data_IF_832297546919
#
_entry.id   IF_832297546919
#
_cell.length_a   1.000
_cell.length_b   1.000
_cell.length_c   1.000
_cell.angle_alpha   90.00
_cell.angle_beta   90.00
_cell.angle_gamma   90.00
#
_symmetry.space_group_name_H-M   'P 1'
#
loop_
_entity.id
_entity.type
_entity.pdbx_description
1 polymer ?
#
# COMPACT_ATOMS: atom_id res chain seq x y z
N UNK A 1 -14.32 -32.10 -12.88
CA UNK A 1 -15.23 -32.50 -11.94
C UNK A 1 -15.45 -32.90 -10.48
N UNK A 2 -15.24 -31.66 -10.23
CA UNK A 2 -15.61 -31.68 -8.05
C UNK A 2 -15.01 -29.76 -7.79
N UNK A 3 -16.02 -29.54 -7.67
CA UNK A 3 -16.38 -28.32 -7.31
C UNK A 3 -16.41 -28.35 -5.97
N UNK A 4 -15.32 -27.71 -4.83
CA UNK A 4 -15.51 -27.79 -3.42
C UNK A 4 -16.54 -27.01 -2.86
N UNK A 5 -17.44 -27.05 -2.70
CA UNK A 5 -18.81 -26.47 -1.79
C UNK A 5 -18.45 -26.15 -0.67
N UNK A 6 -17.95 -25.10 -0.52
CA UNK A 6 -17.66 -24.58 0.56
C UNK A 6 -18.89 -24.24 1.16
N UNK A 7 -19.33 -24.56 2.37
CA UNK A 7 -20.01 -24.44 3.39
C UNK A 7 -19.71 -22.80 4.09
N UNK A 8 -20.53 -21.54 3.33
CA UNK A 8 -20.87 -20.70 3.96
C UNK A 8 -21.25 -20.47 5.01
N UNK A 9 -20.74 -20.69 6.44
CA UNK A 9 -21.33 -20.84 8.19
C UNK A 9 -20.99 -18.99 7.59
N UNK A 10 -22.26 -17.79 8.25
CA UNK A 10 -21.93 -16.76 8.19
C UNK A 10 -21.84 -16.69 9.75
N UNK A 11 -20.31 -15.80 10.10
CA UNK A 11 -19.95 -15.99 11.31
C UNK A 11 -20.91 -14.51 12.45
N UNK A 12 -21.42 -15.46 12.88
CA UNK A 12 -23.03 -14.71 13.66
C UNK A 12 -21.43 -13.27 14.51
N UNK A 13 -22.52 -12.27 14.27
CA UNK A 13 -22.17 -10.59 14.57
C UNK A 13 -21.03 -10.04 14.46
N UNK A 14 -20.88 -9.97 12.65
CA UNK A 14 -20.28 -8.57 12.36
C UNK A 14 -20.88 -7.39 11.62
N UNK A 15 -20.70 -6.69 11.88
CA UNK A 15 -21.49 -5.12 11.16
C UNK A 15 -21.27 -5.24 10.12
N UNK A 16 -22.44 -4.54 9.05
CA UNK A 16 -22.53 -4.46 7.88
C UNK A 16 -21.04 -3.74 7.09
N UNK A 17 -20.08 -3.01 7.15
CA UNK A 17 -19.01 -3.13 7.14
C UNK A 17 -18.04 -4.00 7.30
N UNK A 18 -17.63 -4.81 8.43
CA UNK A 18 -16.61 -5.79 8.96
C UNK A 18 -16.87 -7.16 7.91
N UNK A 19 -18.34 -7.35 7.39
CA UNK A 19 -19.02 -8.13 6.23
C UNK A 19 -18.34 -7.93 4.93
N UNK A 20 -18.13 -6.81 4.33
CA UNK A 20 -17.74 -5.86 3.06
C UNK A 20 -15.97 -6.38 2.98
N UNK A 21 -15.07 -5.94 4.21
CA UNK A 21 -14.10 -6.09 4.57
C UNK A 21 -13.72 -7.50 4.33
N UNK A 22 -14.49 -8.65 4.57
CA UNK A 22 -14.18 -10.13 4.62
C UNK A 22 -14.59 -9.97 3.33
N UNK A 23 -15.12 -10.16 2.89
CA UNK A 23 -15.51 -10.45 1.20
C UNK A 23 -14.76 -9.75 0.75
N UNK A 24 -14.06 -8.39 0.90
CA UNK A 24 -12.80 -8.00 -0.50
C UNK A 24 -11.58 -8.64 -0.26
N UNK A 25 -11.48 -9.06 1.36
CA UNK A 25 -10.54 -9.80 1.01
C UNK A 25 -9.91 -11.18 0.45
N UNK A 26 -11.06 -12.05 0.25
CA UNK A 26 -11.48 -13.73 -0.08
C UNK A 26 -11.44 -12.80 -1.64
N UNK A 27 -12.07 -11.74 -2.35
CA UNK A 27 -11.76 -11.59 -3.86
C UNK A 27 -10.35 -11.15 -3.93
N UNK A 28 -9.39 -10.84 -3.35
CA UNK A 28 -7.98 -9.98 -3.64
C UNK A 28 -7.76 -11.17 -3.59
N UNK A 29 -7.62 -12.68 -3.61
CA UNK A 29 -6.47 -13.10 -3.81
C UNK A 29 -6.27 -13.40 -5.10
N UNK A 30 -5.19 -13.63 -6.02
CA UNK A 30 -4.85 -13.55 -7.48
C UNK A 30 -3.53 -14.64 -7.38
N UNK A 31 -3.44 -16.20 -8.01
CA UNK A 31 -2.51 -17.11 -8.24
C UNK A 31 -1.38 -16.25 -9.06
N UNK A 32 -1.74 -15.23 -10.06
CA UNK A 32 -1.14 -14.43 -10.95
C UNK A 32 -0.89 -13.00 -10.77
N UNK A 33 0.62 -12.44 -11.02
CA UNK A 33 0.93 -11.20 -10.59
C UNK A 33 1.26 -10.65 -11.98
N UNK A 34 0.72 -10.11 -12.49
CA UNK A 34 0.77 -9.30 -14.17
C UNK A 34 0.64 -7.66 -14.00
N UNK A 35 1.57 -7.18 -14.75
CA UNK A 35 1.65 -5.77 -15.07
C UNK A 35 2.12 -4.81 -13.49
N UNK A 36 3.12 -5.27 -12.72
CA UNK A 36 3.83 -4.89 -11.80
C UNK A 36 5.10 -5.41 -12.32
N UNK A 37 5.55 -5.61 -13.75
CA UNK A 37 7.01 -5.14 -13.52
C UNK A 37 8.52 -3.99 -13.53
N UNK A 38 7.53 -3.07 -13.69
CA UNK A 38 8.10 -1.63 -13.43
C UNK A 38 9.39 -1.71 -11.90
N UNK A 39 7.78 -2.45 -10.92
CA UNK A 39 8.33 -2.32 -9.45
C UNK A 39 9.72 -3.08 -9.82
N UNK A 40 9.32 -3.93 -9.86
CA UNK A 40 11.14 -5.07 -9.95
C UNK A 40 12.45 -4.29 -10.34
N UNK A 41 11.94 -3.76 -11.72
CA UNK A 41 12.71 -2.98 -12.93
C UNK A 41 13.72 -1.59 -11.86
N UNK A 42 12.47 -0.61 -11.30
CA UNK A 42 12.86 0.29 -10.43
C UNK A 42 13.26 -0.02 -9.37
N UNK A 43 12.89 -1.34 -8.59
CA UNK A 43 13.49 -1.60 -7.20
C UNK A 43 14.98 -1.86 -7.50
N UNK A 44 15.58 -2.87 -8.63
CA UNK A 44 16.72 -3.11 -8.99
C UNK A 44 18.01 -1.87 -9.68
N UNK A 45 16.73 -1.02 -10.15
CA UNK A 45 17.80 0.22 -10.49
C UNK A 45 19.15 0.94 -10.04
N UNK A 46 20.28 0.57 -10.27
CA UNK A 46 21.53 1.30 -9.41
C UNK A 46 21.23 3.37 -9.07
N UNK A 47 20.40 3.80 -10.36
CA UNK A 47 20.39 5.12 -9.66
C UNK A 47 19.87 5.57 -8.78
N UNK A 48 18.80 4.82 -8.41
CA UNK A 48 17.86 4.85 -7.17
C UNK A 48 18.43 4.61 -6.08
N UNK A 49 18.29 5.40 -4.95
CA UNK A 49 18.96 5.25 -3.74
C UNK A 49 17.89 4.86 -3.13
N UNK A 50 16.73 5.09 -2.99
CA UNK A 50 15.18 4.45 -2.25
C UNK A 50 14.33 4.36 -3.31
N UNK A 51 13.61 3.40 -2.80
CA UNK A 51 12.23 3.60 -3.33
C UNK A 51 10.75 3.17 -2.55
N UNK A 52 10.65 4.30 -2.14
CA UNK A 52 8.83 4.11 -1.47
C UNK A 52 8.13 3.84 -2.20
N UNK A 53 7.24 2.69 -1.99
CA UNK A 53 5.92 2.37 -2.66
C UNK A 53 4.70 2.47 -1.59
N UNK A 54 3.91 3.18 -2.08
CA UNK A 54 2.39 4.06 -1.22
C UNK A 54 1.53 2.92 -2.07
N UNK A 55 1.13 1.71 -1.36
CA UNK A 55 -0.30 1.26 -2.12
C UNK A 55 -1.53 1.42 -1.23
N UNK A 56 -2.72 1.48 -1.69
CA UNK A 56 -3.69 1.87 -1.10
C UNK A 56 -5.07 0.64 -1.04
N UNK A 57 -4.14 -0.12 -2.20
CA UNK A 57 -4.73 -1.60 -2.37
C UNK A 57 -4.37 -2.10 -1.20
N UNK A 58 -5.66 -3.64 -0.83
CA UNK A 58 -5.51 -3.91 0.84
C UNK A 58 -4.47 -5.67 0.70
N UNK A 59 -4.50 -6.05 -1.05
CA UNK A 59 -3.86 -7.23 -1.26
C UNK A 59 -2.56 -7.44 -1.12
N UNK A 60 -1.82 -8.34 -1.43
CA UNK A 60 -0.56 -8.60 -0.92
C UNK A 60 0.55 -8.87 -2.48
N UNK A 61 -0.20 -8.22 -3.45
CA UNK A 61 0.93 -8.12 -4.63
C UNK A 61 2.30 -7.96 -4.48
N UNK A 62 2.49 -6.56 -4.55
CA UNK A 62 3.83 -5.89 -4.37
C UNK A 62 4.79 -6.56 -3.29
N UNK A 63 4.08 -7.12 -2.46
CA UNK A 63 5.07 -7.77 -1.64
C UNK A 63 5.58 -8.97 -1.77
N UNK A 64 4.62 -9.87 -2.54
CA UNK A 64 4.50 -11.15 -2.95
C UNK A 64 5.28 -11.00 -4.35
N UNK A 65 5.69 -9.79 -5.00
CA UNK A 65 6.32 -9.78 -6.03
C UNK A 65 7.76 -9.46 -6.24
N UNK A 66 8.04 -8.59 -4.66
CA UNK A 66 9.50 -8.76 -4.17
C UNK A 66 9.99 -9.52 -3.64
N UNK A 67 9.43 -10.67 -2.82
CA UNK A 67 9.55 -11.57 -2.13
C UNK A 67 9.80 -12.83 -3.70
N UNK A 68 9.14 -12.94 -4.62
CA UNK A 68 9.35 -13.85 -5.67
C UNK A 68 10.66 -13.04 -6.68
N UNK A 69 10.79 -12.23 -6.48
CA UNK A 69 12.43 -12.16 -7.00
C UNK A 69 13.42 -11.42 -6.19
N UNK A 70 13.86 -12.01 -4.96
CA UNK A 70 14.46 -11.51 -4.02
C UNK A 70 15.19 -10.38 -3.99
N UNK A 71 13.81 -9.61 -4.43
CA UNK A 71 14.36 -8.31 -3.37
C UNK A 71 13.78 -8.16 -1.91
N UNK A 72 14.70 -7.89 -1.57
CA UNK A 72 14.91 -7.04 0.14
C UNK A 72 13.79 -5.71 0.90
N UNK A 73 13.02 -5.75 0.97
CA UNK A 73 12.19 -4.58 1.36
C UNK A 73 11.57 -4.49 3.41
N UNK A 74 11.20 -3.13 3.41
CA UNK A 74 10.68 -2.55 4.95
C UNK A 74 9.45 -2.82 4.32
N UNK A 75 8.42 -3.42 5.51
CA UNK A 75 7.53 -2.94 5.48
C UNK A 75 6.33 -2.86 6.73
N UNK A 76 7.82 -2.71 7.88
CA UNK A 76 7.40 -2.60 9.30
C UNK A 76 6.59 -3.19 9.81
N UNK A 77 7.06 -4.67 9.77
CA UNK A 77 6.50 -5.61 10.03
C UNK A 77 8.04 -6.70 10.93
N UNK A 78 8.63 -6.39 11.87
CA UNK A 78 9.75 -7.19 12.29
C UNK A 78 10.20 -8.79 11.85
N UNK A 79 11.02 -9.89 12.14
CA UNK A 79 11.17 -10.65 11.45
C UNK A 79 10.32 -11.81 11.95
N UNK A 80 10.21 -13.36 11.31
CA UNK A 80 9.02 -13.99 11.43
C UNK A 80 9.38 -14.71 13.24
N UNK A 81 8.13 -14.84 13.41
CA UNK A 81 8.30 -15.67 14.81
C UNK A 81 7.00 -16.27 14.74
N UNK A 82 7.51 -17.59 14.37
CA UNK A 82 6.42 -18.81 13.75
C UNK A 82 5.51 -18.62 12.85
N UNK A 83 3.97 -18.44 13.22
CA UNK A 83 3.21 -18.23 11.97
C UNK A 83 2.92 -16.37 11.96
N UNK A 84 3.61 -15.77 12.73
CA UNK A 84 3.34 -13.89 12.78
C UNK A 84 4.84 -13.38 12.51
N UNK A 85 4.23 -12.36 12.21
CA UNK A 85 5.31 -10.90 12.27
C UNK A 85 4.71 -9.71 12.88
N UNK A 86 5.50 -9.50 13.82
CA UNK A 86 4.77 -8.24 15.13
C UNK A 86 5.01 -7.04 13.81
N UNK A 87 4.11 -6.19 14.24
CA UNK A 87 4.45 -4.36 13.94
C UNK A 87 6.01 -3.96 14.70
N UNK A 88 6.72 -3.71 14.38
CA UNK A 88 8.13 -3.00 14.45
C UNK A 88 8.44 -1.93 13.92
N UNK A 89 7.82 -0.25 14.00
CA UNK A 89 8.29 0.73 12.81
C UNK A 89 9.68 1.16 12.93
N UNK A 90 10.52 0.39 14.12
CA UNK A 90 12.25 0.44 13.59
C UNK A 90 12.57 -0.44 12.59
N UNK A 91 11.61 -1.44 11.64
CA UNK A 91 12.08 -1.83 10.49
C UNK A 91 12.36 -0.84 9.56
N UNK A 92 11.32 0.49 9.21
CA UNK A 92 11.70 1.44 8.45
C UNK A 92 12.83 1.89 8.08
N UNK A 93 13.19 1.88 9.62
CA UNK A 93 14.87 3.20 9.29
C UNK A 93 15.93 2.06 9.89
N UNK A 94 15.92 0.78 10.26
CA UNK A 94 17.06 -0.15 10.91
C UNK A 94 17.46 -1.16 9.46
N UNK A 95 16.12 -1.00 8.56
CA UNK A 95 16.63 -2.29 7.63
C UNK A 95 17.42 -1.66 6.57
N UNK A 96 18.68 -2.50 5.98
CA UNK A 96 19.55 -1.88 4.63
C UNK A 96 18.48 -1.89 3.73
N UNK A 97 17.22 -2.12 3.84
CA UNK A 97 16.69 -2.40 2.43
C UNK A 97 16.58 -1.28 1.43
N UNK A 98 16.77 -1.13 0.21
CA UNK A 98 16.47 -0.59 -0.82
C UNK A 98 14.93 -0.09 -0.68
N UNK A 99 14.16 -0.63 -0.28
CA UNK A 99 12.66 -0.34 -0.92
C UNK A 99 12.00 -0.71 0.57
N UNK A 100 10.86 0.34 0.40
CA UNK A 100 9.64 0.44 1.60
C UNK A 100 8.86 0.59 0.72
N UNK A 101 7.24 -0.31 1.71
CA UNK A 101 5.84 -0.86 1.35
C UNK A 101 5.69 -0.25 2.61
N UNK A 102 4.49 0.89 2.35
CA UNK A 102 4.08 1.67 3.04
C UNK A 102 2.16 1.19 2.46
N UNK A 103 1.45 1.17 3.18
CA UNK A 103 -0.60 0.78 3.48
C UNK A 103 -1.03 1.28 4.07
N UNK A 104 -1.32 2.76 4.17
CA UNK A 104 -1.69 3.29 5.01
C UNK A 104 -3.49 3.02 4.60
N UNK A 105 -4.04 1.88 3.86
CA UNK A 105 -4.88 1.42 4.30
C UNK A 105 -5.10 -0.12 5.32
N UNK A 106 -4.10 -0.56 5.43
CA UNK A 106 -3.58 -1.93 5.77
C UNK A 106 -4.03 -3.19 4.49
N UNK A 107 -3.71 -4.25 5.57
CA UNK A 107 -3.77 -5.28 4.40
C UNK A 107 -4.86 -6.58 4.66
N UNK A 108 -5.29 -6.92 4.13
CA UNK A 108 -5.73 -8.66 4.37
C UNK A 108 -4.90 -8.88 4.86
N UNK A 109 -3.86 -9.46 5.04
CA UNK A 109 -2.65 -10.34 5.87
C UNK A 109 -2.79 -9.89 6.92
N UNK A 110 -3.35 -8.23 7.42
CA UNK A 110 -2.82 -7.96 8.83
C UNK A 110 -4.06 -8.38 10.15
N UNK A 111 -3.82 -9.21 11.39
CA UNK A 111 -4.55 -9.29 12.12
C UNK A 111 -4.45 -9.03 13.21
N UNK A 112 -5.54 -8.96 14.18
CA UNK A 112 -5.52 -8.32 15.94
C UNK A 112 -4.84 -9.81 16.36
N UNK A 113 -4.17 -9.70 17.15
CA UNK A 113 -3.29 -10.90 17.71
C UNK A 113 -4.20 -10.64 19.42
N UNK A 114 -4.88 -11.23 20.33
CA UNK A 114 -4.97 -11.01 21.36
C UNK A 114 -3.23 -10.57 22.30
N UNK A 115 -3.79 -9.41 23.18
CA UNK A 115 -2.77 -8.74 23.76
C UNK A 115 -1.49 -8.43 23.00
N UNK A 116 -1.77 -8.11 21.85
CA UNK A 116 -0.69 -7.32 21.04
C UNK A 116 -1.66 -5.80 20.67
N UNK A 117 -0.62 -4.85 20.85
CA UNK A 117 -1.09 -3.52 20.54
C UNK A 117 -1.40 -3.31 19.31
N UNK A 118 -0.77 -3.76 18.13
CA UNK A 118 -0.78 -3.45 16.97
C UNK A 118 -1.14 -5.03 16.06
N UNK A 119 -2.03 -4.66 14.78
CA UNK A 119 -1.72 -5.89 13.93
C UNK A 119 -0.82 -6.75 13.61
N UNK A 120 -0.89 -8.15 13.74
CA UNK A 120 0.24 -8.56 12.86
C UNK A 120 0.12 -9.07 11.62
N UNK A 121 1.12 -9.16 10.95
CA UNK A 121 0.91 -9.70 9.17
C UNK A 121 1.01 -11.68 9.83
N UNK A 122 0.02 -12.05 9.30
CA UNK A 122 -0.11 -13.96 9.21
C UNK A 122 0.70 -14.00 8.76
N UNK A 123 1.62 -15.34 8.32
CA UNK A 123 2.36 -15.88 7.88
C UNK A 123 2.22 -17.56 7.59
N UNK A 124 1.29 -17.59 8.71
CA UNK A 124 1.08 -19.52 9.03
C UNK A 124 0.37 -19.73 7.71
N UNK A 125 -0.19 -21.53 7.72
CA UNK A 125 -1.29 -22.07 7.28
C UNK A 125 -2.57 -21.88 7.42
N UNK A 126 -3.04 -21.85 9.14
CA UNK A 126 -4.07 -21.74 9.66
C UNK A 126 -3.93 -20.85 10.91
N UNK A 127 -5.10 -19.61 10.52
CA UNK A 127 -5.46 -18.58 11.37
C UNK A 127 -6.05 -19.43 12.61
N UNK A 128 -6.68 -20.31 12.42
CA UNK A 128 -7.33 -21.15 13.90
C UNK A 128 -6.29 -21.61 14.75
N UNK A 129 -4.91 -22.08 15.00
CA UNK A 129 -3.90 -22.66 15.26
C UNK A 129 -2.66 -21.67 15.03
N UNK A 130 -2.87 -20.96 15.43
CA UNK A 130 -1.65 -19.52 15.66
C UNK A 130 -0.56 -20.12 16.00
N UNK A 131 0.95 -19.88 15.78
CA UNK A 131 1.47 -20.34 16.93
C UNK A 131 2.59 -19.26 16.71
N UNK A 132 3.39 -19.13 17.60
CA UNK A 132 5.12 -18.53 18.11
C UNK A 132 5.93 -19.63 17.81
N UNK A 133 7.18 -19.14 17.44
CA UNK A 133 8.35 -20.01 17.04
C UNK A 133 8.84 -20.73 18.67
N UNK A 134 8.44 -20.61 19.83
CA UNK A 134 8.48 -20.88 21.07
C UNK A 134 7.35 -22.13 21.14
N UNK A 135 6.27 -22.31 20.08
CA UNK A 135 5.33 -22.99 20.59
C UNK A 135 4.14 -22.50 21.04
N UNK A 136 3.91 -21.12 21.59
CA UNK A 136 3.09 -20.51 22.46
C UNK A 136 1.99 -20.44 21.61
N UNK A 137 0.73 -20.69 21.68
CA UNK A 137 -0.32 -20.58 20.65
C UNK A 137 -0.90 -18.91 21.27
N UNK A 138 -1.03 -18.20 20.07
CA UNK A 138 -1.79 -16.97 19.71
C UNK A 138 -3.52 -16.78 19.27
N UNK A 139 -4.26 -16.12 19.58
CA UNK A 139 -5.57 -15.60 19.48
C UNK A 139 -5.62 -14.68 18.53
N UNK A 140 -5.97 -15.06 17.14
CA UNK A 140 -6.35 -14.13 16.11
C UNK A 140 -7.93 -13.74 16.10
N UNK A 141 -7.96 -12.83 16.01
CA UNK A 141 -9.73 -11.91 15.46
C UNK A 141 -9.55 -12.36 14.40
N UNK A 142 -10.44 -13.37 13.64
CA UNK A 142 -10.10 -13.83 12.31
C UNK A 142 -11.44 -12.95 11.99
N UNK A 143 -12.72 -12.47 12.36
CA UNK A 143 -13.44 -11.97 11.86
C UNK A 143 -13.02 -10.57 10.55
N UNK A 144 -11.93 -10.18 10.92
CA UNK A 144 -11.97 -8.86 10.40
C UNK A 144 -10.41 -8.80 10.24
N UNK A 145 -9.75 -8.63 8.87
CA UNK A 145 -8.36 -8.24 8.79
C UNK A 145 -8.30 -6.84 9.39
N UNK A 146 -7.24 -6.13 9.72
CA UNK A 146 -6.86 -4.80 9.87
C UNK A 146 -6.49 -3.97 9.13
N UNK A 147 -7.78 -3.96 7.71
CA UNK A 147 -8.01 -2.91 6.79
C UNK A 147 -8.79 -2.28 7.00
N UNK A 148 -8.49 -0.41 6.42
CA UNK A 148 -9.86 0.47 6.25
C UNK A 148 -10.66 0.67 5.33
N UNK A 149 -12.15 0.47 5.14
CA UNK A 149 -13.16 0.30 4.01
C UNK A 149 -13.70 1.48 4.49
N UNK A 150 -14.76 1.92 3.14
CA UNK A 150 -15.85 3.33 3.58
C UNK A 150 -15.34 4.07 4.17
N UNK A 151 -15.89 5.17 4.70
CA UNK A 151 -16.17 6.60 4.68
C UNK A 151 -15.37 7.35 6.20
N UNK A 152 -15.38 6.32 7.03
CA UNK A 152 -14.55 6.63 8.19
C UNK A 152 -13.50 6.90 8.38
N UNK A 153 -12.49 6.21 6.94
CA UNK A 153 -11.01 5.86 7.18
C UNK A 153 -10.43 7.13 7.79
N UNK A 154 -11.17 8.64 7.31
CA UNK A 154 -10.31 10.19 7.77
C UNK A 154 -10.10 9.89 9.20
N UNK A 155 -10.69 9.39 10.24
CA UNK A 155 -10.75 9.02 11.30
C UNK A 155 -9.63 8.47 12.02
N UNK A 156 -9.73 7.20 11.34
CA UNK A 156 -8.91 6.24 11.57
C UNK A 156 -7.16 6.11 11.35
N UNK A 157 -6.79 7.16 10.08
CA UNK A 157 -5.94 7.26 9.71
C UNK A 157 -5.22 8.09 11.15
N UNK A 158 -5.59 8.56 12.17
CA UNK A 158 -4.51 9.27 12.95
C UNK A 158 -4.61 7.88 14.39
N UNK A 159 -5.09 6.53 14.10
CA UNK A 159 -5.67 6.08 15.26
C UNK A 159 -4.05 4.70 14.80
N UNK A 160 -3.46 4.30 16.02
CA UNK A 160 -3.10 2.66 15.87
C UNK A 160 -1.94 2.70 15.01
N UNK A 161 -1.89 1.77 14.82
CA UNK A 161 -0.73 1.01 13.37
C UNK A 161 -0.67 2.18 12.26
N UNK A 162 -2.55 2.96 11.90
CA UNK A 162 -2.57 3.84 10.72
C UNK A 162 -1.79 5.14 11.16
N UNK A 163 -1.54 5.55 12.17
CA UNK A 163 -0.96 6.78 12.46
C UNK A 163 0.36 6.65 12.10
N UNK A 164 0.88 5.53 12.90
CA UNK A 164 2.31 4.97 12.03
C UNK A 164 2.80 4.82 10.84
N UNK A 165 1.88 4.53 10.33
CA UNK A 165 2.26 4.43 8.51
C UNK A 165 1.60 5.53 7.76
N UNK A 166 0.75 6.57 8.59
CA UNK A 166 0.86 7.77 8.05
C UNK A 166 1.82 8.91 8.27
N UNK A 167 2.68 8.59 9.01
CA UNK A 167 3.84 9.57 9.81
C UNK A 167 4.64 8.70 8.99
N UNK A 168 5.25 7.90 8.26
CA UNK A 168 6.01 7.02 7.24
C UNK A 168 5.98 7.43 5.81
N UNK A 169 4.43 7.39 5.87
CA UNK A 169 4.44 8.04 4.76
C UNK A 169 4.33 9.46 4.53
N UNK A 170 4.14 10.30 5.30
CA UNK A 170 4.55 11.53 5.07
C UNK A 170 6.14 12.43 5.40
N UNK A 171 6.64 11.28 5.61
CA UNK A 171 8.05 11.29 6.27
C UNK A 171 8.94 11.25 4.55
N UNK A 172 7.80 9.66 3.51
CA UNK A 172 8.57 9.37 2.22
C UNK A 172 8.68 10.87 1.75
N UNK A 173 6.90 11.44 1.59
CA UNK A 173 6.56 12.98 0.98
C UNK A 173 7.71 13.77 1.13
N UNK A 174 8.42 13.91 2.38
CA UNK A 174 9.51 15.09 2.58
C UNK A 174 10.57 14.42 2.41
N UNK A 175 10.94 13.17 1.86
CA UNK A 175 12.62 12.33 1.55
C UNK A 175 12.48 12.86 0.05
N UNK A 176 11.04 12.63 -0.54
CA UNK A 176 11.03 12.61 -2.32
C UNK A 176 10.96 13.63 -3.00
N UNK A 177 11.23 13.90 -3.97
CA UNK A 177 11.09 15.10 -4.95
C UNK A 177 10.42 15.04 -6.27
N UNK A 178 10.19 12.82 -6.30
CA UNK A 178 9.84 12.91 -7.04
C UNK A 178 8.36 11.90 -7.20
N UNK A 179 7.21 11.56 -7.38
CA UNK A 179 6.10 10.70 -7.37
C UNK A 179 5.68 10.45 -8.98
N UNK A 180 5.64 8.90 -9.25
CA UNK A 180 4.76 8.00 -10.07
C UNK A 180 3.72 8.00 -9.19
N UNK A 181 2.79 7.61 -10.31
CA UNK A 181 1.23 7.30 -9.70
C UNK A 181 0.60 6.94 -10.76
N UNK A 182 0.01 5.73 -10.45
CA UNK A 182 -0.93 5.10 -11.49
C UNK A 182 -2.34 4.23 -10.38
N UNK A 183 -3.61 4.42 -11.30
CA UNK A 183 -4.60 3.45 -10.97
C UNK A 183 -5.14 4.26 -9.56
N UNK A 184 -4.07 5.01 -9.21
CA UNK A 184 -5.26 5.98 -8.13
C UNK A 184 -6.26 6.91 -8.73
N UNK A 185 -7.58 6.76 -7.93
CA UNK A 185 -8.51 7.55 -8.70
C UNK A 185 -9.18 8.52 -7.93
N UNK A 186 -8.61 9.67 -7.02
CA UNK A 186 -8.79 10.89 -6.66
C UNK A 186 -9.51 10.33 -5.77
N UNK A 187 -10.73 9.36 -5.36
CA UNK A 187 -11.58 9.40 -4.44
C UNK A 187 -10.90 9.75 -2.80
N UNK A 188 -10.07 9.33 -2.55
CA UNK A 188 -9.40 10.06 -1.16
C UNK A 188 -9.13 11.23 -0.51
N UNK A 189 -9.74 12.05 -0.03
CA UNK A 189 -9.49 13.12 0.36
C UNK A 189 -8.05 13.48 0.91
N UNK A 190 -7.92 12.87 2.10
CA UNK A 190 -7.05 12.60 3.20
C UNK A 190 -5.25 12.57 2.32
N UNK A 191 -5.51 11.69 1.15
CA UNK A 191 -4.27 11.66 0.66
C UNK A 191 -4.01 12.41 -0.74
N UNK A 192 -5.19 13.09 -1.60
CA UNK A 192 -5.26 14.04 -2.02
C UNK A 192 -4.56 15.33 -1.14
N UNK A 193 -4.64 15.79 -0.15
CA UNK A 193 -4.54 16.57 0.37
C UNK A 193 -2.66 16.58 0.88
N UNK A 194 -2.31 15.50 1.21
CA UNK A 194 -0.63 15.29 1.44
C UNK A 194 -0.03 15.65 -0.06
N UNK A 195 -0.51 14.85 -1.01
CA UNK A 195 -0.02 14.82 -2.10
C UNK A 195 0.03 16.54 -2.94
N UNK A 196 -1.06 17.49 -2.78
CA UNK A 196 -0.89 18.92 -2.72
C UNK A 196 -0.23 19.76 -1.71
N UNK A 197 -0.30 19.20 -0.40
CA UNK A 197 0.55 19.98 0.04
C UNK A 197 2.19 19.56 -0.48
N UNK A 198 2.51 18.24 -0.69
CA UNK A 198 3.87 17.83 -1.11
C UNK A 198 4.13 18.64 -2.19
N UNK A 199 3.29 18.47 -3.01
CA UNK A 199 3.39 19.25 -4.06
C UNK A 199 4.03 20.87 -3.81
N UNK A 200 3.25 21.46 -3.00
CA UNK A 200 3.02 22.98 -2.18
C UNK A 200 4.65 22.98 -1.35
N UNK A 201 5.20 21.96 -0.92
CA UNK A 201 6.85 22.24 -0.26
C UNK A 201 7.93 22.51 -0.88
N UNK A 202 8.37 22.35 -2.00
CA UNK A 202 9.29 22.94 -3.02
C UNK A 202 8.91 22.65 -4.78
N UNK A 203 9.43 24.27 -5.25
CA UNK A 203 9.14 23.85 -6.45
C UNK A 203 9.85 22.40 -7.46
N UNK A 204 10.82 21.86 -6.47
CA UNK A 204 11.40 20.52 -7.35
C UNK A 204 10.59 19.42 -6.91
N UNK A 205 9.32 19.33 -6.43
CA UNK A 205 8.67 18.38 -6.16
C UNK A 205 7.51 18.29 -7.54
N UNK A 206 7.61 17.29 -8.32
CA UNK A 206 7.04 16.50 -9.45
C UNK A 206 6.44 15.24 -9.57
N UNK A 207 5.49 15.24 -9.77
CA UNK A 207 4.21 13.95 -9.99
C UNK A 207 4.58 13.77 -11.61
N UNK A 208 4.44 12.47 -11.86
CA UNK A 208 4.18 11.71 -13.10
C UNK A 208 2.99 10.66 -13.08
N UNK A 209 2.18 11.15 -13.83
CA UNK A 209 0.75 10.75 -13.64
C UNK A 209 0.79 9.71 -15.01
N UNK A 210 1.04 8.30 -14.19
CA UNK A 210 0.57 7.39 -15.48
C UNK A 210 -1.13 6.93 -15.79
N UNK A 211 -1.54 7.16 -16.59
CA UNK A 211 -3.62 7.21 -17.10
C UNK A 211 -3.63 7.65 -18.48
N UNK A 212 -4.56 6.66 -18.55
CA UNK A 212 -4.68 6.72 -20.40
C UNK A 212 -5.46 7.88 -20.46
N UNK A 213 -6.66 8.13 -19.35
CA UNK A 213 -7.12 9.37 -19.31
C UNK A 213 -7.06 10.43 -17.93
N UNK A 214 -6.64 11.48 -17.78
CA UNK A 214 -6.17 11.83 -16.56
C UNK A 214 -7.37 12.87 -16.66
N UNK A 215 -8.19 13.04 -17.10
CA UNK A 215 -9.11 13.80 -17.67
C UNK A 215 -10.53 13.39 -16.48
N UNK A 216 -10.70 12.54 -16.55
CA UNK A 216 -11.27 11.42 -15.73
C UNK A 216 -11.10 11.46 -14.19
N UNK A 217 -9.85 11.75 -13.77
CA UNK A 217 -9.59 12.13 -12.45
C UNK A 217 -10.36 13.49 -11.67
N UNK A 218 -9.75 14.58 -12.68
CA UNK A 218 -10.10 15.99 -12.46
C UNK A 218 -11.66 15.74 -11.86
N UNK A 219 -12.41 15.08 -13.13
CA UNK A 219 -13.95 15.24 -13.12
C UNK A 219 -14.66 14.39 -11.74
N UNK A 220 -13.73 13.83 -11.44
CA UNK A 220 -13.85 12.95 -9.60
C UNK A 220 -13.63 14.00 -8.53
N UNK A 221 -12.28 14.70 -8.52
CA UNK A 221 -12.25 15.48 -7.60
C UNK A 221 -12.53 17.16 -7.99
N UNK A 222 -13.63 17.71 -7.82
CA UNK A 222 -13.25 19.24 -8.31
C UNK A 222 -12.35 19.92 -7.50
N UNK A 223 -12.14 19.15 -6.12
CA UNK A 223 -10.73 20.23 -5.17
C UNK A 223 -9.50 19.91 -5.87
N UNK A 224 -9.55 19.07 -6.67
CA UNK A 224 -8.14 18.72 -7.40
C UNK A 224 -8.07 19.22 -9.07
N UNK A 225 -8.98 19.48 -9.00
CA UNK A 225 -8.83 19.87 -10.84
C UNK A 225 -8.16 21.44 -10.93
N UNK A 226 -8.57 22.65 -9.69
CA UNK A 226 -7.40 23.81 -10.18
C UNK A 226 -6.29 23.75 -9.74
N UNK A 227 -6.17 22.85 -8.82
CA UNK A 227 -4.57 22.43 -7.80
C UNK A 227 -3.68 21.78 -9.59
N UNK A 228 -4.78 20.76 -10.07
CA UNK A 228 -4.12 19.68 -11.26
C UNK A 228 -3.63 21.07 -12.18
N UNK A 229 -4.31 21.80 -12.63
CA UNK A 229 -4.53 22.53 -13.89
C UNK A 229 -2.77 23.17 -13.89
N UNK A 230 -3.39 24.21 -12.85
CA UNK A 230 -1.68 24.85 -12.15
C UNK A 230 -0.27 24.31 -12.08
N UNK A 231 -0.41 22.98 -11.67
CA UNK A 231 0.75 22.11 -11.48
C UNK A 231 1.17 21.32 -12.97
N UNK A 232 -0.14 21.49 -13.64
CA UNK A 232 0.32 20.82 -15.14
C UNK A 232 0.87 21.80 -15.93
N UNK A 233 0.09 23.73 -16.06
CA UNK A 233 0.98 24.49 -16.71
C UNK A 233 2.30 24.67 -16.24
N UNK A 234 2.50 24.28 -14.88
CA UNK A 234 4.11 24.83 -14.59
C UNK A 234 5.15 23.51 -14.91
N UNK A 235 4.72 22.76 -15.40
CA UNK A 235 5.85 21.23 -15.83
C UNK A 235 5.72 20.37 -14.58
N UNK A 236 5.13 20.95 -13.52
CA UNK A 236 5.41 19.84 -11.95
C UNK A 236 4.30 18.40 -11.98
N UNK A 237 3.28 18.42 -12.53
CA UNK A 237 2.89 17.01 -12.66
C UNK A 237 2.90 17.21 -14.92
N UNK A 238 3.33 16.16 -15.22
CA UNK A 238 3.75 15.53 -16.20
C UNK A 238 2.84 14.50 -16.17
N UNK A 239 2.16 14.19 -17.60
CA UNK A 239 1.19 13.14 -17.74
C UNK A 239 1.44 11.62 -18.86
N UNK A 240 1.43 11.04 -18.36
CA UNK A 240 1.90 9.65 -19.28
C UNK A 240 0.18 9.19 -19.55
N UNK A 241 0.22 8.50 -21.01
CA UNK A 241 -0.68 8.04 -21.54
C UNK A 241 -0.60 6.25 -21.21
N UNK A 242 0.05 5.89 -20.40
CA UNK A 242 0.65 4.39 -19.98
C UNK A 242 -0.32 4.13 -18.80
N UNK A 243 -0.43 2.61 -18.57
CA UNK A 243 -0.74 2.41 -16.87
C UNK A 243 0.67 2.00 -16.80
N UNK A 244 1.05 1.75 -15.76
CA UNK A 244 2.22 1.04 -15.05
C UNK A 244 2.58 -0.44 -15.41
N UNK A 245 1.48 -1.17 -15.96
CA UNK A 245 1.74 -2.59 -16.75
C UNK A 245 1.96 -2.51 -18.05
N UNK A 246 2.38 -0.89 -18.51
CA UNK A 246 2.73 -0.28 -20.23
C UNK A 246 3.81 0.25 -19.70
N UNK A 247 3.79 0.82 -18.56
CA UNK A 247 5.42 1.61 -18.99
C UNK A 247 6.73 1.12 -18.30
N UNK A 248 7.53 1.61 -18.86
CA UNK A 248 9.18 0.47 -19.26
C UNK A 248 10.21 1.71 -18.28
N UNK A 249 10.97 1.54 -17.41
CA UNK A 249 11.82 2.04 -16.91
C UNK A 249 12.31 3.70 -17.53
N UNK A 250 12.81 3.30 -19.05
CA UNK A 250 12.90 4.25 -20.07
C UNK A 250 12.13 5.38 -20.01
N UNK A 251 10.67 5.15 -19.79
CA UNK A 251 10.03 5.98 -19.17
C UNK A 251 9.75 7.20 -18.44
N UNK A 252 10.22 6.86 -17.16
CA UNK A 252 9.81 6.85 -15.68
C UNK A 252 11.39 7.33 -15.15
N UNK A 253 12.34 6.78 -15.28
CA UNK A 253 13.83 6.91 -15.03
C UNK A 253 14.31 8.54 -15.14
N UNK A 254 14.24 8.62 -16.52
CA UNK A 254 14.49 10.75 -16.63
C UNK A 254 14.11 11.52 -16.10
N UNK A 255 12.53 11.25 -15.36
CA UNK A 255 11.70 11.85 -14.58
C UNK A 255 11.93 11.81 -13.45
N UNK A 256 12.66 10.43 -12.28
CA UNK A 256 13.01 10.70 -11.47
C UNK A 256 14.37 10.71 -11.28
N UNK A 257 15.12 11.02 -12.11
CA UNK A 257 16.45 11.62 -11.91
C UNK A 257 16.83 13.30 -12.62
N UNK A 258 15.47 14.17 -12.39
CA UNK A 258 15.35 15.15 -12.55
C UNK A 258 15.71 16.06 -11.38
N UNK A 259 15.98 15.95 -10.56
CA UNK A 259 16.60 16.41 -9.10
C UNK A 259 18.15 16.72 -9.32
#
# INVERSE_FOLDING_TARGET
>A
MHRRTSHCALPFGVSGAGFIEWLVAEYLETDRIDGLDLVVELARDASIERLDIITLNHDTLVERLLRQNDIPFADGFGPVDGDLRFFDDSDFDTTSAKVRILKPHGSVDWYRVRGVSYPAVFCGSNLHNCRLASGLQKHIDIKTPAFLSGPGKILTYNRGIFSEIFYRMHQAFRQHNSLVMSGYGWGDTAINFRIINWLGYSDQNAMMLLHRNPDELIERSMQLAEVYRAYVEKGRILLSETWLSEAKPANVTGFINRG
#
